data_IF_610610290301
#
_entry.id   IF_610610290301
#
_cell.length_a   1.000
_cell.length_b   1.000
_cell.length_c   1.000
_cell.angle_alpha   90.00
_cell.angle_beta   90.00
_cell.angle_gamma   90.00
#
_symmetry.space_group_name_H-M   'P 1'
#
loop_
_entity.id
_entity.type
_entity.pdbx_description
1 polymer ?
#
# COMPACT_ATOMS: atom_id res chain seq x y z
N UNK A 1 10.18 21.32 32.40
CA UNK A 1 10.13 22.00 30.76
C UNK A 1 8.80 22.24 30.87
N UNK A 2 8.41 23.37 30.43
CA UNK A 2 6.87 23.71 29.71
C UNK A 2 6.56 23.61 28.54
N UNK A 3 6.33 22.53 27.92
CA UNK A 3 5.66 21.85 26.82
C UNK A 3 4.75 23.06 26.43
N UNK A 4 5.48 24.15 25.96
CA UNK A 4 4.53 26.07 26.07
C UNK A 4 3.47 25.14 24.62
N UNK A 5 2.37 25.45 24.51
CA UNK A 5 1.40 25.05 23.46
C UNK A 5 1.81 26.11 22.58
N UNK A 6 1.54 24.96 21.04
CA UNK A 6 2.39 26.00 19.63
C UNK A 6 0.93 27.58 19.32
N UNK A 7 1.87 28.52 19.58
CA UNK A 7 1.23 29.84 19.08
C UNK A 7 0.44 30.10 17.65
N UNK A 8 -0.32 30.27 17.83
CA UNK A 8 -1.30 30.72 16.24
C UNK A 8 -0.28 31.17 15.15
N UNK A 9 0.76 31.92 15.32
CA UNK A 9 2.12 32.19 14.45
C UNK A 9 2.83 31.26 14.45
N UNK A 10 3.10 30.29 15.01
CA UNK A 10 4.17 28.39 14.86
C UNK A 10 3.01 27.79 14.24
N UNK A 11 1.75 27.83 14.35
CA UNK A 11 0.75 26.66 13.35
C UNK A 11 0.71 27.67 12.03
N UNK A 12 0.46 28.65 11.63
CA UNK A 12 0.68 29.32 10.69
C UNK A 12 2.29 29.22 10.36
N UNK A 13 3.21 29.30 10.50
CA UNK A 13 4.55 29.04 9.64
C UNK A 13 4.56 27.55 9.52
N UNK A 14 3.97 26.68 10.19
CA UNK A 14 3.86 25.31 10.18
C UNK A 14 2.99 24.94 8.69
N UNK A 15 2.00 25.73 8.53
CA UNK A 15 0.90 25.64 7.71
C UNK A 15 1.68 25.75 6.16
N UNK A 16 2.10 27.22 6.16
CA UNK A 16 2.69 27.55 5.05
C UNK A 16 3.98 26.44 4.70
N UNK A 17 4.79 26.05 5.27
CA UNK A 17 5.86 25.15 5.08
C UNK A 17 5.05 23.56 4.53
N UNK A 18 4.13 23.53 5.38
CA UNK A 18 3.64 21.94 4.47
C UNK A 18 2.78 22.18 3.56
N UNK A 19 2.32 23.27 3.30
CA UNK A 19 1.47 23.18 1.94
C UNK A 19 2.81 23.97 0.54
N UNK A 20 3.61 24.26 0.74
CA UNK A 20 4.72 24.66 0.22
C UNK A 20 5.37 23.37 -0.11
N UNK A 21 5.44 22.52 0.41
CA UNK A 21 6.37 21.66 0.32
C UNK A 21 5.73 20.49 -0.39
N UNK A 22 4.08 20.46 0.34
CA UNK A 22 2.90 19.63 -0.71
C UNK A 22 2.91 19.89 -2.36
N UNK A 23 2.92 21.34 -2.08
CA UNK A 23 3.14 21.84 -3.70
C UNK A 23 4.29 21.33 -4.70
N UNK A 24 5.38 21.69 -4.37
CA UNK A 24 6.89 20.92 -4.72
C UNK A 24 6.22 19.16 -4.74
N UNK A 25 5.96 18.74 -4.47
CA UNK A 25 5.98 17.07 -4.59
C UNK A 25 4.80 17.09 -5.15
N UNK A 26 3.75 17.66 -5.64
CA UNK A 26 2.72 17.47 -6.63
C UNK A 26 3.73 17.88 -7.66
N UNK A 27 4.02 19.28 -7.96
CA UNK A 27 5.01 19.62 -9.26
C UNK A 27 5.89 18.34 -9.42
N UNK A 28 6.73 17.69 -9.10
CA UNK A 28 7.23 16.59 -9.64
C UNK A 28 6.28 15.33 -10.19
N UNK A 29 5.43 15.23 -10.16
CA UNK A 29 4.59 14.19 -10.68
C UNK A 29 4.16 14.42 -11.93
N UNK A 30 3.88 13.24 -13.08
CA UNK A 30 3.27 13.38 -14.48
C UNK A 30 1.95 14.66 -14.58
N UNK A 31 1.55 14.77 -15.23
CA UNK A 31 0.79 15.74 -15.93
C UNK A 31 -1.02 14.99 -14.94
N UNK A 32 -0.90 14.00 -15.83
CA UNK A 32 -2.35 13.41 -15.61
C UNK A 32 -2.40 13.19 -14.11
N UNK A 33 -1.43 13.11 -12.70
CA UNK A 33 -1.80 13.02 -11.45
C UNK A 33 -1.71 14.65 -10.85
N UNK A 34 -1.32 15.49 -11.30
CA UNK A 34 -0.88 16.89 -10.97
C UNK A 34 -2.58 17.22 -11.30
N UNK A 35 -3.02 17.07 -12.24
CA UNK A 35 -4.61 17.64 -12.36
C UNK A 35 -5.33 17.27 -11.72
N UNK A 36 -5.24 16.44 -10.69
CA UNK A 36 -5.90 15.53 -9.59
C UNK A 36 -5.71 15.79 -8.27
N UNK A 37 -4.71 17.22 -8.25
CA UNK A 37 -4.10 17.59 -6.93
C UNK A 37 -4.23 19.23 -7.08
N UNK A 38 -5.35 19.79 -7.01
CA UNK A 38 -5.69 21.47 -6.59
C UNK A 38 -5.42 21.72 -5.50
N UNK A 39 -5.14 22.82 -5.76
CA UNK A 39 -4.38 23.56 -4.50
C UNK A 39 -5.12 23.59 -3.78
N UNK A 40 -6.66 23.75 -3.29
CA UNK A 40 -7.57 23.25 -2.60
C UNK A 40 -7.49 21.96 -1.51
N UNK A 41 -7.08 21.18 -2.68
CA UNK A 41 -7.05 19.94 -1.96
C UNK A 41 -5.76 19.77 -1.05
N UNK A 42 -4.03 20.51 -1.74
CA UNK A 42 -3.19 20.53 -0.62
C UNK A 42 -3.14 21.05 0.32
N UNK A 43 -4.14 22.38 0.04
CA UNK A 43 -3.82 22.94 1.18
C UNK A 43 -4.85 22.77 2.71
N UNK A 44 -6.44 21.83 2.29
CA UNK A 44 -7.32 20.83 3.29
C UNK A 44 -6.06 20.00 3.82
N UNK A 45 -5.34 19.02 3.28
CA UNK A 45 -4.32 18.20 3.60
C UNK A 45 -3.35 19.01 4.34
N UNK A 46 -2.66 19.74 4.11
CA UNK A 46 -1.84 20.54 4.99
C UNK A 46 -2.27 21.19 6.27
N UNK A 47 -3.43 21.75 6.38
CA UNK A 47 -4.81 21.49 7.65
C UNK A 47 -4.64 20.93 8.87
N UNK A 48 -5.35 19.33 7.59
CA UNK A 48 -5.13 18.05 8.45
C UNK A 48 -3.96 17.74 8.91
N UNK A 49 -2.85 17.73 8.61
CA UNK A 49 -1.65 17.52 8.91
C UNK A 49 -1.39 18.78 10.18
N UNK A 50 -1.63 19.53 10.48
CA UNK A 50 -0.94 19.91 11.80
C UNK A 50 -1.20 19.16 13.38
N UNK A 51 -2.18 18.51 13.14
CA UNK A 51 -1.77 17.56 14.25
C UNK A 51 -1.59 16.18 13.51
N UNK A 52 -0.32 15.94 14.40
CA UNK A 52 0.19 14.79 14.37
C UNK A 52 -0.42 13.63 14.02
N UNK A 53 -1.72 13.23 14.44
CA UNK A 53 -2.74 12.29 14.64
C UNK A 53 -2.75 11.17 13.36
N UNK A 54 -2.92 11.99 11.92
CA UNK A 54 -2.38 11.68 10.92
C UNK A 54 -1.45 11.31 10.67
N UNK A 55 -0.37 11.65 10.76
CA UNK A 55 1.33 10.82 10.17
C UNK A 55 1.17 9.36 11.40
N UNK A 56 0.30 9.26 12.31
CA UNK A 56 0.40 8.20 13.17
C UNK A 56 -0.46 7.17 12.53
N UNK A 57 -1.60 7.72 12.31
CA UNK A 57 -2.74 6.35 11.25
C UNK A 57 -2.18 6.29 9.99
N UNK A 58 -1.61 6.98 9.32
CA UNK A 58 -0.61 6.80 8.22
C UNK A 58 0.41 5.82 8.19
N UNK A 59 1.31 6.20 9.06
CA UNK A 59 2.42 5.30 9.74
C UNK A 59 1.58 3.67 10.25
N UNK A 60 0.97 3.78 10.92
CA UNK A 60 0.06 2.27 11.63
C UNK A 60 -0.49 1.57 10.43
N UNK A 61 -1.34 2.03 9.27
CA UNK A 61 -1.70 1.58 8.38
C UNK A 61 -0.53 0.78 7.47
N UNK A 62 0.70 1.79 7.44
CA UNK A 62 2.08 1.07 6.68
C UNK A 62 2.33 0.21 7.12
N UNK A 63 2.63 0.18 8.30
CA UNK A 63 3.00 -1.12 8.95
C UNK A 63 2.03 -2.45 8.87
N UNK A 64 1.05 -2.15 9.11
CA UNK A 64 -0.46 -3.27 9.28
C UNK A 64 -0.10 -3.71 7.65
N UNK A 65 0.37 -3.10 6.28
CA UNK A 65 0.26 -3.34 4.82
C UNK A 65 1.34 -4.12 4.93
N UNK A 66 2.18 -3.67 5.22
CA UNK A 66 3.77 -4.65 5.19
C UNK A 66 3.98 -5.73 5.76
N UNK A 67 3.28 -5.77 7.01
CA UNK A 67 2.55 -7.00 7.53
C UNK A 67 1.80 -8.13 6.71
N UNK A 68 0.81 -7.76 6.31
CA UNK A 68 0.22 -8.34 5.21
C UNK A 68 0.89 -8.75 4.46
N UNK A 69 1.08 -7.60 3.38
CA UNK A 69 2.46 -8.11 2.17
C UNK A 69 3.10 -9.44 2.41
N UNK A 70 4.00 -9.39 3.35
CA UNK A 70 4.67 -10.43 3.72
C UNK A 70 3.97 -11.76 4.43
N UNK A 71 3.15 -11.82 5.14
CA UNK A 71 2.49 -13.16 4.90
C UNK A 71 1.69 -13.80 3.96
N UNK A 72 1.09 -12.72 3.20
CA UNK A 72 0.38 -13.19 1.30
C UNK A 72 1.26 -13.92 1.31
N UNK A 73 2.66 -13.02 0.43
CA UNK A 73 3.95 -13.68 0.09
C UNK A 73 4.34 -15.33 1.00
N UNK A 74 4.40 -15.40 2.23
CA UNK A 74 4.97 -16.64 2.21
C UNK A 74 4.02 -17.35 2.34
N UNK A 75 3.04 -16.84 2.68
CA UNK A 75 1.40 -17.96 2.00
C UNK A 75 2.08 -18.87 0.40
N UNK A 76 2.54 -17.98 -0.59
CA UNK A 76 2.09 -18.27 -1.97
C UNK A 76 3.80 -19.42 -2.26
N UNK A 77 4.80 -18.82 -1.17
CA UNK A 77 5.75 -19.44 -0.98
C UNK A 77 5.79 -20.74 -0.59
N UNK A 78 4.68 -21.20 0.62
CA UNK A 78 4.72 -22.23 1.12
C UNK A 78 3.77 -23.22 -0.13
N UNK A 79 2.85 -22.43 -0.74
CA UNK A 79 2.16 -23.43 -1.96
C UNK A 79 3.59 -23.94 -2.99
N UNK A 80 4.59 -23.31 -3.39
CA UNK A 80 4.83 -23.30 -4.37
C UNK A 80 6.58 -24.68 -3.86
N UNK A 81 6.64 -24.17 -2.56
CA UNK A 81 7.60 -25.45 -1.93
C UNK A 81 6.79 -26.51 -1.76
N UNK A 82 5.27 -26.82 -1.45
CA UNK A 82 4.70 -27.67 -1.59
C UNK A 82 4.61 -28.70 -2.70
N UNK A 83 4.61 -27.81 -3.76
CA UNK A 83 4.74 -28.57 -5.00
C UNK A 83 5.73 -28.89 -5.47
N UNK A 84 6.57 -28.37 -5.50
CA UNK A 84 8.25 -29.08 -5.44
C UNK A 84 8.39 -30.55 -4.73
N UNK A 85 7.70 -30.19 -3.48
CA UNK A 85 8.01 -31.47 -2.79
C UNK A 85 6.94 -32.75 -3.36
N UNK A 86 5.53 -32.35 -3.62
CA UNK A 86 4.72 -33.08 -4.09
C UNK A 86 5.39 -33.85 -5.82
N UNK A 87 5.88 -32.78 -6.20
CA UNK A 87 7.02 -33.31 -7.39
C UNK A 87 7.85 -34.03 -7.43
N UNK A 88 8.76 -34.06 -6.38
CA UNK A 88 10.33 -35.01 -6.21
C UNK A 88 9.39 -36.14 -5.81
N UNK A 89 8.38 -36.30 -4.77
CA UNK A 89 8.07 -37.53 -4.05
C UNK A 89 7.33 -38.78 -5.08
N UNK A 90 6.46 -37.83 -6.21
CA UNK A 90 5.21 -38.41 -6.95
C UNK A 90 6.35 -39.30 -8.28
N UNK A 91 7.34 -38.40 -8.74
CA UNK A 91 8.67 -39.16 -10.01
C UNK A 91 9.89 -39.97 -9.15
N UNK A 92 9.76 -39.98 -7.79
CA UNK A 92 10.98 -40.67 -7.21
C UNK A 92 10.77 -41.98 -7.32
N UNK A 93 9.42 -42.46 -7.49
CA UNK A 93 8.60 -43.90 -7.25
C UNK A 93 8.44 -44.42 -8.67
N UNK A 94 9.22 -44.15 -9.98
CA UNK A 94 8.37 -44.17 -11.39
C UNK A 94 9.92 -44.75 -11.88
N UNK A 95 9.62 -45.91 -12.75
CA UNK A 95 10.39 -46.82 -13.11
C UNK A 95 10.67 -46.21 -14.65
N UNK A 96 9.36 -46.18 -15.30
CA UNK A 96 9.36 -46.02 -16.89
C UNK A 96 9.61 -44.41 -17.37
N UNK A 97 10.06 -43.99 -18.27
CA UNK A 97 10.13 -43.15 -18.64
C UNK A 97 9.05 -41.75 -19.41
N UNK A 98 8.03 -43.10 -20.02
CA UNK A 98 6.56 -42.97 -20.35
C UNK A 98 5.45 -42.43 -19.20
N UNK A 99 5.51 -43.05 -17.71
CA UNK A 99 4.61 -43.01 -17.13
C UNK A 99 5.17 -41.94 -16.28
N UNK A 100 6.52 -41.56 -16.39
CA UNK A 100 6.97 -39.67 -15.54
C UNK A 100 6.78 -39.43 -16.61
N UNK A 101 6.34 -38.87 -17.30
CA UNK A 101 6.04 -37.80 -18.58
C UNK A 101 4.64 -37.74 -18.29
N UNK A 102 3.95 -38.56 -18.12
CA UNK A 102 2.39 -38.40 -18.28
C UNK A 102 1.99 -37.89 -16.96
N UNK A 103 2.64 -37.94 -15.72
CA UNK A 103 2.36 -37.72 -14.25
C UNK A 103 3.28 -36.57 -13.75
N UNK A 104 4.63 -36.19 -14.80
CA UNK A 104 5.11 -34.74 -15.10
C UNK A 104 3.95 -33.86 -15.55
N UNK A 105 3.21 -34.05 -16.53
CA UNK A 105 2.06 -33.36 -17.67
C UNK A 105 0.92 -33.24 -16.36
N UNK A 106 0.42 -34.17 -15.71
CA UNK A 106 -0.69 -34.04 -14.85
C UNK A 106 -0.23 -33.27 -13.83
N UNK A 107 0.73 -33.58 -13.44
CA UNK A 107 1.23 -32.11 -12.21
C UNK A 107 1.72 -31.02 -12.31
N UNK A 108 1.82 -30.88 -13.69
CA UNK A 108 1.98 -29.19 -14.03
C UNK A 108 1.11 -28.88 -13.99
N UNK A 109 -0.17 -29.41 -14.65
CA UNK A 109 -1.29 -28.88 -14.80
C UNK A 109 -2.14 -28.67 -13.33
N UNK A 110 -2.13 -29.89 -12.76
CA UNK A 110 -2.54 -29.49 -11.43
C UNK A 110 -1.97 -28.00 -10.77
N UNK A 111 -0.45 -27.84 -10.53
CA UNK A 111 -0.16 -26.93 -9.69
C UNK A 111 -0.80 -25.50 -10.54
N UNK A 112 -0.30 -25.54 -11.73
CA UNK A 112 -0.53 -24.23 -12.26
C UNK A 112 -2.09 -24.27 -12.25
N UNK A 113 -3.18 -24.75 -12.14
CA UNK A 113 -4.50 -24.05 -11.88
C UNK A 113 -4.89 -23.82 -10.41
N UNK A 114 -3.99 -24.39 -9.12
CA UNK A 114 -3.94 -24.36 -7.76
C UNK A 114 -3.41 -22.95 -7.53
N UNK A 115 -1.98 -22.91 -8.32
CA UNK A 115 -1.35 -21.27 -7.91
C UNK A 115 -1.80 -20.31 -8.53
N UNK A 116 -3.02 -20.49 -9.89
CA UNK A 116 -3.89 -19.76 -10.08
C UNK A 116 -4.86 -18.93 -8.86
N UNK A 117 -5.73 -20.05 -8.56
CA UNK A 117 -6.69 -20.08 -7.83
C UNK A 117 -6.15 -19.17 -6.12
N UNK A 118 -4.78 -19.51 -6.03
CA UNK A 118 -4.12 -18.94 -4.81
C UNK A 118 -3.67 -17.26 -5.18
N UNK A 119 -3.36 -17.42 -6.12
CA UNK A 119 -2.95 -16.01 -6.46
C UNK A 119 -3.79 -15.12 -6.59
N UNK A 120 -5.39 -15.62 -7.21
CA UNK A 120 -6.48 -14.39 -6.99
C UNK A 120 -6.87 -14.28 -5.76
N UNK A 121 -7.12 -15.32 -4.75
CA UNK A 121 -7.21 -15.10 -3.65
C UNK A 121 -6.73 -14.17 -3.07
N UNK A 122 -5.23 -14.18 -2.93
CA UNK A 122 -4.22 -13.14 -2.45
C UNK A 122 -4.24 -11.52 -3.10
N UNK A 123 -4.55 -11.75 -4.26
CA UNK A 123 -5.05 -10.13 -5.09
C UNK A 123 -6.11 -10.21 -4.11
N UNK A 124 -7.44 -11.01 -4.41
CA UNK A 124 -8.84 -10.10 -3.28
C UNK A 124 -8.23 -9.93 -1.95
N UNK A 125 -7.48 -10.22 -1.33
CA UNK A 125 -7.23 -9.94 0.33
C UNK A 125 -6.50 -8.36 0.02
N UNK A 126 -5.80 -8.26 -0.85
CA UNK A 126 -4.80 -7.06 -1.14
C UNK A 126 -6.08 -5.97 -1.59
N UNK A 127 -6.79 -6.28 -2.58
CA UNK A 127 -8.28 -5.35 -2.98
C UNK A 127 -9.16 -4.90 -1.40
N UNK A 128 -9.18 -6.08 -0.86
CA UNK A 128 -10.03 -5.70 0.60
C UNK A 128 -9.24 -4.88 1.34
N UNK A 129 -7.58 -5.01 1.82
CA UNK A 129 -7.27 -4.28 2.20
C UNK A 129 -6.35 -2.79 2.08
N UNK A 130 -6.95 -2.05 0.34
CA UNK A 130 -6.85 -1.15 -0.10
C UNK A 130 -8.18 -0.40 0.37
N UNK A 131 -9.11 -0.87 0.55
CA UNK A 131 -10.65 -0.85 0.51
C UNK A 131 -11.05 -0.20 1.92
N UNK A 132 -9.79 -0.59 2.72
CA UNK A 132 -9.97 -0.78 4.27
C UNK A 132 -9.03 0.09 4.59
N UNK A 133 -8.17 0.76 4.02
CA UNK A 133 -7.34 2.01 4.52
C UNK A 133 -7.78 3.05 4.08
N UNK A 134 -8.58 3.09 2.51
CA UNK A 134 -9.33 4.06 2.08
C UNK A 134 -10.45 4.75 3.11
N UNK A 135 -11.51 3.59 3.50
CA UNK A 135 -12.12 4.32 4.63
C UNK A 135 -11.66 4.29 5.73
N UNK A 136 -10.32 4.09 5.95
CA UNK A 136 -9.99 4.92 7.38
C UNK A 136 -9.36 5.67 7.59
N UNK A 137 -8.94 6.41 6.51
CA UNK A 137 -8.55 7.55 6.05
C UNK A 137 -9.64 8.43 5.61
N UNK A 138 -10.25 8.55 5.16
CA UNK A 138 -12.24 8.66 4.66
C UNK A 138 -12.35 9.11 6.14
N UNK A 139 -12.72 8.37 6.83
CA UNK A 139 -13.30 8.19 7.91
C UNK A 139 -12.50 9.25 9.04
N UNK A 140 -10.63 9.24 8.96
CA UNK A 140 -10.26 10.12 9.88
C UNK A 140 -10.17 11.95 9.08
N UNK A 141 -11.22 11.54 8.40
CA UNK A 141 -11.05 13.44 7.60
C UNK A 141 -9.80 14.02 6.53
N UNK A 142 -9.22 12.77 6.41
CA UNK A 142 -7.78 12.78 5.63
C UNK A 142 -8.52 13.52 4.03
N UNK A 143 -8.46 14.45 3.91
CA UNK A 143 -8.50 14.99 2.25
C UNK A 143 -7.79 14.34 1.48
N UNK A 144 -8.76 13.69 0.27
CA UNK A 144 -8.71 13.32 -1.10
C UNK A 144 -8.51 11.76 -1.30
N UNK A 145 -8.76 10.61 0.30
CA UNK A 145 -9.31 9.56 0.55
C UNK A 145 -10.77 9.69 0.34
N UNK A 146 -11.08 8.56 -0.35
CA UNK A 146 -12.40 7.85 -0.34
C UNK A 146 -12.05 6.85 -1.19
N UNK A 147 -13.45 5.78 -0.82
CA UNK A 147 -13.17 4.26 -1.29
C UNK A 147 -13.22 4.77 -2.72
N UNK A 148 -12.42 3.89 -3.34
CA UNK A 148 -12.86 3.84 -4.89
C UNK A 148 -11.53 2.66 -5.58
N UNK A 149 -12.56 2.07 -6.64
CA UNK A 149 -11.29 0.86 -7.51
C UNK A 149 -11.12 1.63 -8.92
N UNK A 150 -11.44 2.87 -8.92
CA UNK A 150 -10.62 3.54 -9.92
C UNK A 150 -8.94 3.23 -9.56
N UNK A 151 -8.31 2.82 -10.74
CA UNK A 151 -7.36 2.59 -10.94
C UNK A 151 -5.86 4.54 -11.02
N UNK A 152 -6.44 5.74 -11.69
CA UNK A 152 -6.02 6.61 -11.39
C UNK A 152 -6.43 7.34 -10.02
N UNK A 153 -7.11 7.11 -9.18
CA UNK A 153 -7.60 7.79 -8.05
C UNK A 153 -6.52 6.65 -7.12
N UNK A 154 -6.32 5.47 -6.99
CA UNK A 154 -5.58 4.70 -6.16
C UNK A 154 -4.40 5.37 -6.31
N UNK A 155 -3.96 5.45 -7.60
CA UNK A 155 -2.62 5.85 -7.49
C UNK A 155 -2.47 7.41 -7.28
N UNK A 156 -3.39 8.21 -7.01
CA UNK A 156 -3.59 9.73 -6.72
C UNK A 156 -3.47 9.54 -5.05
N UNK A 157 -4.45 8.78 -4.10
CA UNK A 157 -4.24 8.19 -3.11
C UNK A 157 -3.05 7.61 -2.67
N UNK A 158 -2.24 7.23 -3.32
CA UNK A 158 -0.97 6.11 -2.83
C UNK A 158 0.08 7.54 -2.92
N UNK A 159 0.27 8.47 -3.78
CA UNK A 159 0.98 9.45 -3.94
C UNK A 159 0.88 10.54 -2.64
N UNK A 160 -0.39 10.60 -2.18
CA UNK A 160 -0.67 11.24 -0.71
C UNK A 160 -0.40 10.84 -0.12
N UNK A 161 -0.28 9.15 0.17
CA UNK A 161 0.29 8.79 1.58
C UNK A 161 1.53 8.78 1.30
N UNK A 162 2.24 8.56 0.02
CA UNK A 162 4.03 8.76 -0.17
C UNK A 162 4.05 10.96 0.35
N UNK A 163 3.57 11.05 0.17
CA UNK A 163 3.45 13.45 0.79
C UNK A 163 3.88 13.33 2.28
N UNK A 164 2.57 12.64 2.90
CA UNK A 164 2.20 12.56 4.89
C UNK A 164 3.44 11.63 4.91
N UNK A 165 3.80 10.88 4.44
CA UNK A 165 4.93 9.97 5.00
C UNK A 165 6.27 11.04 4.93
N UNK A 166 6.95 11.33 3.84
CA UNK A 166 7.67 12.22 3.60
C UNK A 166 7.85 13.36 4.42
N UNK A 167 6.38 14.28 4.58
CA UNK A 167 6.56 15.30 5.34
C UNK A 167 6.49 14.94 6.90
N UNK A 168 6.00 13.90 7.70
CA UNK A 168 7.05 13.21 8.79
C UNK A 168 8.02 12.57 9.03
N UNK A 169 9.18 13.05 8.00
CA UNK A 169 10.45 13.21 8.44
C UNK A 169 10.83 14.01 7.84
N UNK A 170 10.54 15.65 7.68
CA UNK A 170 11.13 16.84 7.40
C UNK A 170 11.19 17.28 9.05
N UNK A 171 12.15 18.66 9.13
CA UNK A 171 12.23 19.56 10.45
C UNK A 171 11.31 20.31 9.62
N UNK A 172 10.28 20.73 10.67
CA UNK A 172 9.21 21.64 10.56
C UNK A 172 9.72 22.70 11.10
N UNK A 173 9.97 23.88 10.47
CA UNK A 173 11.12 25.57 10.92
C UNK A 173 10.10 25.61 12.15
N UNK A 174 10.60 25.83 13.35
CA UNK A 174 10.02 26.68 14.36
C UNK A 174 9.56 28.13 14.75
#
# INVERSE_FOLDING_TARGET
MDIANPTPQDLQRKLYFLVEQLQHMAGELPPKYQMRLPYELLSALANSLLNDTIFEIVKGLMEIQHVTEKHLFQQRLQLLNQQKIEAQESLSNIITDEERVVIKAALYKKHKEELKQTDMKLVLQLDQKVSDQQSILEKAGVPGFYVTNNPIEIQVQMRLCDFIIRLSKMEVPS
#
